data_IF_834633683668
#
_entry.id   IF_834633683668
#
_cell.length_a   1.000
_cell.length_b   1.000
_cell.length_c   1.000
_cell.angle_alpha   90.00
_cell.angle_beta   90.00
_cell.angle_gamma   90.00
#
_symmetry.space_group_name_H-M   'P 1'
#
loop_
_entity.id
_entity.type
_entity.pdbx_description
1 polymer ?
#
# COMPACT_ATOMS: atom_id res chain seq x y z
N UNK A 1 -26.31 -5.04 19.66
CA UNK A 1 -25.25 -6.30 19.89
C UNK A 1 -25.24 -7.11 18.56
N UNK A 2 -25.27 -7.06 17.67
CA UNK A 2 -25.31 -8.46 16.62
C UNK A 2 -24.38 -9.71 17.13
N UNK A 3 -25.21 -10.76 16.97
CA UNK A 3 -24.02 -11.69 17.46
C UNK A 3 -22.90 -12.67 16.59
N UNK A 4 -21.96 -12.61 16.62
CA UNK A 4 -20.94 -13.35 16.09
C UNK A 4 -21.49 -14.28 14.84
N UNK A 5 -22.57 -13.81 13.62
CA UNK A 5 -22.66 -14.80 12.67
C UNK A 5 -22.41 -15.61 12.20
N UNK A 6 -20.89 -15.66 12.00
CA UNK A 6 -19.89 -16.04 10.90
C UNK A 6 -18.52 -16.52 11.36
N UNK A 7 -18.84 -18.14 11.11
CA UNK A 7 -17.60 -19.02 11.73
C UNK A 7 -17.02 -19.54 10.65
N UNK A 8 -18.16 -19.53 9.26
CA UNK A 8 -17.42 -20.47 8.34
C UNK A 8 -18.34 -19.91 7.51
N UNK A 9 -17.72 -19.92 5.92
CA UNK A 9 -17.76 -19.25 4.65
C UNK A 9 -19.42 -20.02 4.31
N UNK A 10 -19.87 -21.21 4.06
CA UNK A 10 -21.13 -21.56 4.35
C UNK A 10 -21.95 -21.23 5.03
N UNK A 11 -21.69 -20.12 6.10
CA UNK A 11 -22.93 -19.52 7.50
C UNK A 11 -23.48 -18.29 6.88
N UNK A 12 -22.55 -18.07 6.02
CA UNK A 12 -22.61 -16.38 4.80
C UNK A 12 -24.19 -16.82 4.19
N UNK A 13 -24.13 -17.78 3.23
CA UNK A 13 -24.98 -18.08 1.84
C UNK A 13 -26.02 -18.74 2.74
N UNK A 14 -26.18 -19.41 4.05
CA UNK A 14 -27.57 -20.03 4.67
C UNK A 14 -27.69 -18.93 5.77
N UNK A 15 -27.26 -17.84 6.13
CA UNK A 15 -27.94 -16.96 7.04
C UNK A 15 -28.26 -15.30 6.05
N UNK A 16 -27.43 -15.08 5.06
CA UNK A 16 -27.55 -14.40 4.13
C UNK A 16 -29.31 -13.63 3.75
N UNK A 17 -30.22 -14.48 3.31
CA UNK A 17 -31.39 -14.29 3.27
C UNK A 17 -32.78 -13.71 4.07
N UNK A 18 -31.78 -13.84 5.29
CA UNK A 18 -33.00 -13.28 6.75
C UNK A 18 -31.89 -12.12 6.95
N UNK A 19 -30.54 -12.10 7.04
CA UNK A 19 -29.86 -10.54 6.99
C UNK A 19 -30.42 -9.77 6.30
N UNK A 20 -30.05 -9.86 4.87
CA UNK A 20 -29.71 -8.89 4.07
C UNK A 20 -31.39 -8.18 4.14
N UNK A 21 -32.67 -8.49 4.52
CA UNK A 21 -33.06 -7.19 4.69
C UNK A 21 -33.37 -6.94 5.68
N UNK A 22 -32.36 -7.21 6.56
CA UNK A 22 -32.58 -6.46 8.33
C UNK A 22 -31.05 -5.11 7.53
N UNK A 23 -30.48 -5.94 7.34
CA UNK A 23 -28.89 -5.33 6.27
C UNK A 23 -29.57 -3.80 5.77
N UNK A 24 -30.42 -4.56 4.75
CA UNK A 24 -30.99 -3.12 3.81
C UNK A 24 -31.65 -1.98 4.89
N UNK A 25 -32.37 -2.35 5.63
CA UNK A 25 -33.16 -1.86 6.54
C UNK A 25 -32.42 -0.71 7.35
N UNK A 26 -31.34 -1.34 7.58
CA UNK A 26 -30.26 -0.54 8.64
C UNK A 26 -29.78 0.24 8.21
N UNK A 27 -29.05 -0.30 7.31
CA UNK A 27 -28.16 0.53 6.11
C UNK A 27 -28.74 1.80 5.59
N UNK A 28 -30.56 1.72 5.16
CA UNK A 28 -31.18 2.67 4.19
C UNK A 28 -31.89 3.85 5.76
N UNK A 29 -32.45 3.15 6.70
CA UNK A 29 -33.09 3.78 7.69
C UNK A 29 -31.69 4.44 8.84
N UNK A 30 -30.88 3.58 9.30
CA UNK A 30 -30.50 3.92 10.51
C UNK A 30 -28.65 4.08 10.12
N UNK A 31 -28.47 5.77 9.64
CA UNK A 31 -27.02 6.15 9.64
C UNK A 31 -25.90 5.91 10.05
N UNK A 32 -26.52 6.08 11.35
CA UNK A 32 -25.93 6.09 12.66
C UNK A 32 -24.75 4.45 12.83
N UNK A 33 -25.45 3.44 12.30
CA UNK A 33 -25.18 2.02 12.59
C UNK A 33 -24.75 1.41 11.05
N UNK A 34 -24.34 2.13 10.46
CA UNK A 34 -24.00 1.93 9.23
C UNK A 34 -22.70 1.43 8.89
N UNK A 35 -21.41 2.48 9.93
CA UNK A 35 -20.12 1.82 10.27
C UNK A 35 -20.08 0.81 10.87
N UNK A 36 -20.54 0.74 11.55
CA UNK A 36 -20.34 -0.89 12.50
C UNK A 36 -20.62 -2.29 12.11
N UNK A 37 -21.99 -1.87 11.25
CA UNK A 37 -22.50 -3.10 10.49
C UNK A 37 -21.54 -3.63 9.23
N UNK A 38 -20.53 -2.01 8.84
CA UNK A 38 -19.32 -2.64 7.58
C UNK A 38 -18.41 -3.41 8.74
N UNK A 39 -18.12 -2.72 9.79
CA UNK A 39 -17.06 -3.19 10.58
C UNK A 39 -17.15 -5.04 10.71
N UNK A 40 -18.25 -4.91 11.25
CA UNK A 40 -18.53 -6.39 11.53
C UNK A 40 -17.91 -7.29 10.47
N UNK A 41 -18.77 -7.58 9.38
CA UNK A 41 -18.64 -7.92 8.32
C UNK A 41 -17.22 -7.63 7.42
N UNK A 42 -16.42 -6.76 7.48
CA UNK A 42 -15.29 -6.29 6.94
C UNK A 42 -14.79 -7.56 7.12
N UNK A 43 -14.27 -8.69 7.44
CA UNK A 43 -13.61 -10.13 7.52
C UNK A 43 -13.99 -10.89 6.43
N UNK A 44 -15.12 -10.56 6.19
CA UNK A 44 -16.31 -11.66 4.79
C UNK A 44 -15.67 -10.93 3.99
N UNK A 45 -16.51 -9.47 3.44
CA UNK A 45 -16.10 -8.73 2.53
C UNK A 45 -14.77 -8.74 1.81
N UNK A 46 -14.26 -8.18 2.82
CA UNK A 46 -12.59 -8.64 2.37
C UNK A 46 -11.80 -9.72 2.15
N UNK A 47 -12.59 -11.07 2.87
CA UNK A 47 -11.95 -12.40 2.09
C UNK A 47 -12.35 -12.62 0.15
N UNK A 48 -13.89 -12.29 0.37
CA UNK A 48 -14.39 -12.31 -0.75
C UNK A 48 -13.62 -11.46 -2.19
N UNK A 49 -13.11 -9.71 -1.95
CA UNK A 49 -13.11 -9.01 -2.39
C UNK A 49 -11.43 -9.11 -2.90
N UNK A 50 -10.64 -10.10 -1.99
CA UNK A 50 -9.05 -10.82 -2.14
C UNK A 50 -9.29 -11.95 -3.19
N UNK A 51 -10.29 -12.84 -2.97
CA UNK A 51 -10.35 -13.56 -3.61
C UNK A 51 -10.72 -13.07 -5.41
N UNK A 52 -11.59 -12.52 -5.41
CA UNK A 52 -11.96 -11.84 -6.37
C UNK A 52 -10.90 -11.11 -6.82
N UNK A 53 -10.30 -10.26 -6.16
CA UNK A 53 -9.02 -9.99 -6.71
C UNK A 53 -8.20 -10.78 -7.64
N UNK A 54 -7.56 -11.51 -7.22
CA UNK A 54 -6.37 -12.73 -7.35
C UNK A 54 -6.58 -13.73 -8.19
N UNK A 55 -8.19 -14.15 -8.58
CA UNK A 55 -8.62 -15.11 -9.41
C UNK A 55 -7.97 -14.49 -11.07
N UNK A 56 -7.69 -15.49 -11.91
CA UNK A 56 -7.35 -15.20 -13.39
C UNK A 56 -8.07 -14.72 -13.93
N UNK A 57 -7.44 -13.71 -14.96
CA UNK A 57 -8.13 -13.10 -15.89
C UNK A 57 -9.03 -14.19 -16.90
N UNK A 58 -8.90 -15.67 -17.18
CA UNK A 58 -9.73 -16.43 -17.82
C UNK A 58 -11.10 -16.55 -17.07
N UNK A 59 -10.83 -17.01 -15.61
CA UNK A 59 -12.10 -16.99 -14.85
C UNK A 59 -12.87 -16.17 -14.74
N UNK A 60 -12.20 -14.64 -14.46
CA UNK A 60 -12.68 -13.56 -13.72
C UNK A 60 -13.52 -13.04 -15.47
N UNK A 61 -12.91 -13.62 -16.47
CA UNK A 61 -13.67 -13.02 -18.29
C UNK A 61 -14.96 -14.35 -18.09
N UNK A 62 -14.56 -15.27 -17.56
CA UNK A 62 -16.04 -16.36 -17.37
C UNK A 62 -16.94 -15.93 -16.81
N UNK A 63 -16.48 -15.83 -15.20
CA UNK A 63 -17.61 -15.58 -13.98
C UNK A 63 -18.20 -14.04 -14.74
N UNK A 64 -17.69 -13.13 -15.03
CA UNK A 64 -18.09 -11.53 -15.23
C UNK A 64 -18.43 -10.82 -16.48
N UNK A 65 -17.99 -12.15 -17.43
CA UNK A 65 -18.25 -11.80 -19.07
C UNK A 65 -17.83 -10.15 -19.51
N UNK A 66 -16.52 -10.04 -18.47
CA UNK A 66 -16.01 -8.55 -18.46
C UNK A 66 -14.49 -8.69 -19.00
N UNK A 67 -14.56 -8.20 -20.27
CA UNK A 67 -13.18 -8.72 -20.59
C UNK A 67 -12.19 -6.90 -20.82
N UNK A 68 -10.79 -7.32 -21.53
CA UNK A 68 -9.70 -6.18 -21.62
C UNK A 68 -10.06 -5.19 -20.33
N UNK A 69 -10.02 -4.03 -21.33
CA UNK A 69 -10.51 -2.93 -20.78
C UNK A 69 -11.83 -2.62 -19.23
N UNK A 70 -12.48 -3.66 -19.56
CA UNK A 70 -13.43 -3.72 -18.42
C UNK A 70 -13.02 -4.41 -17.08
N UNK A 71 -12.58 -5.53 -17.52
CA UNK A 71 -11.58 -6.08 -16.36
C UNK A 71 -10.53 -5.64 -15.48
N UNK A 72 -9.74 -4.59 -16.25
CA UNK A 72 -9.26 -3.93 -15.45
C UNK A 72 -9.48 -2.84 -14.44
N UNK A 73 -10.25 -2.00 -14.77
CA UNK A 73 -11.62 -0.82 -14.30
C UNK A 73 -12.36 -2.12 -12.97
N UNK A 74 -12.83 -2.93 -13.55
CA UNK A 74 -13.44 -4.13 -12.39
C UNK A 74 -12.49 -3.99 -10.94
N UNK A 75 -11.25 -4.56 -11.37
CA UNK A 75 -10.38 -4.76 -10.50
C UNK A 75 -9.36 -3.88 -9.87
N UNK A 76 -9.30 -2.89 -10.23
CA UNK A 76 -9.00 -0.78 -9.60
C UNK A 76 -9.85 -0.91 -8.97
N UNK A 77 -11.76 -1.25 -9.39
CA UNK A 77 -12.89 -0.84 -8.30
C UNK A 77 -12.28 -1.41 -7.23
N UNK A 78 -12.91 -2.67 -7.13
CA UNK A 78 -12.49 -3.75 -5.88
C UNK A 78 -10.93 -3.52 -5.30
N UNK A 79 -10.12 -3.10 -6.08
CA UNK A 79 -8.84 -3.24 -4.67
C UNK A 79 -9.51 -1.44 -3.91
N UNK A 80 -9.61 -0.58 -4.78
CA UNK A 80 -10.39 0.99 -4.41
C UNK A 80 -11.41 0.22 -3.07
N UNK A 81 -12.32 -0.28 -3.29
CA UNK A 81 -13.00 -0.58 -2.30
C UNK A 81 -12.24 -1.51 -0.82
N UNK A 82 -11.11 -2.35 -1.52
CA UNK A 82 -10.11 -2.98 -0.07
C UNK A 82 -9.98 -1.88 0.71
N UNK A 83 -8.98 -0.80 -0.18
CA UNK A 83 -8.37 0.65 0.53
C UNK A 83 -9.70 1.01 1.27
N UNK A 84 -10.50 1.05 1.61
CA UNK A 84 -12.20 1.42 1.87
C UNK A 84 -12.19 0.97 3.47
N UNK A 85 -12.13 -0.40 3.17
CA UNK A 85 -12.40 -1.43 4.38
C UNK A 85 -11.30 -1.18 5.18
N UNK A 86 -10.22 -1.07 5.02
CA UNK A 86 -8.77 -0.84 6.24
C UNK A 86 -8.88 -0.02 6.64
N UNK A 87 -9.48 1.40 6.54
CA UNK A 87 -9.80 2.22 8.20
C UNK A 87 -10.68 1.61 8.73
N UNK A 88 -11.42 0.59 8.41
CA UNK A 88 -12.19 0.42 9.05
C UNK A 88 -12.40 -0.91 9.84
N UNK A 89 -11.04 -1.81 8.65
CA UNK A 89 -10.85 -3.19 9.74
C UNK A 89 -10.11 -3.04 10.78
N UNK A 90 -10.24 -3.99 12.32
CA UNK A 90 -9.77 -4.30 13.30
C UNK A 90 -7.87 -4.78 13.03
N UNK A 91 -6.87 -4.31 13.54
CA UNK A 91 -5.60 -4.75 13.24
C UNK A 91 -5.35 -6.00 13.46
N UNK A 92 -6.38 -6.88 14.33
CA UNK A 92 -5.87 -8.27 14.07
C UNK A 92 -6.56 -8.98 12.76
N UNK A 93 -7.57 -8.44 12.39
CA UNK A 93 -8.23 -8.89 10.88
C UNK A 93 -7.16 -8.60 9.70
N UNK A 94 -6.63 -7.41 9.60
CA UNK A 94 -5.43 -7.25 8.98
C UNK A 94 -4.80 -7.99 8.96
N UNK A 95 -3.83 -8.13 9.69
CA UNK A 95 -2.86 -8.91 10.09
C UNK A 95 -3.05 -10.82 9.86
N UNK A 96 -4.14 -10.89 10.05
CA UNK A 96 -4.38 -12.33 9.79
C UNK A 96 -4.37 -12.54 7.77
N UNK A 97 -5.16 -11.72 7.17
CA UNK A 97 -5.13 -11.32 5.99
C UNK A 97 -3.61 -10.97 5.03
N UNK A 98 -2.71 -10.13 5.92
CA UNK A 98 -0.68 -9.68 5.97
C UNK A 98 -0.50 -11.68 6.03
N UNK A 99 -0.52 -11.96 6.97
CA UNK A 99 -0.38 -13.43 6.66
C UNK A 99 -0.43 -14.77 5.82
N UNK A 100 -1.91 -14.78 5.39
CA UNK A 100 -2.25 -14.96 4.29
C UNK A 100 -1.98 -14.72 2.47
N UNK A 101 -1.39 -13.10 2.77
CA UNK A 101 -0.93 -12.56 1.84
C UNK A 101 0.68 -13.42 1.01
N UNK A 102 1.36 -13.30 2.62
CA UNK A 102 2.88 -13.95 2.49
C UNK A 102 2.35 -15.12 2.04
N UNK A 103 1.90 -15.99 2.91
CA UNK A 103 1.89 -17.17 2.82
C UNK A 103 1.68 -17.57 1.29
N UNK A 104 1.13 -16.95 0.41
CA UNK A 104 0.50 -16.48 -0.94
C UNK A 104 2.04 -16.72 -2.12
N UNK A 105 2.65 -15.52 -1.52
CA UNK A 105 3.55 -15.12 -2.45
C UNK A 105 4.90 -16.04 -2.20
N UNK A 106 5.08 -16.86 -0.79
CA UNK A 106 6.10 -18.10 -0.72
C UNK A 106 5.97 -19.44 -2.28
N UNK A 107 4.70 -19.35 -2.41
CA UNK A 107 4.28 -20.07 -3.10
C UNK A 107 5.13 -20.46 -4.75
N UNK A 108 5.99 -21.23 -4.96
CA UNK A 108 7.03 -20.79 -5.80
C UNK A 108 6.37 -20.90 -7.51
N UNK A 109 5.05 -22.03 -7.52
CA UNK A 109 4.13 -21.75 -8.67
C UNK A 109 3.74 -21.26 -8.95
N UNK A 110 3.78 -20.24 -8.13
CA UNK A 110 2.47 -19.06 -8.26
C UNK A 110 2.69 -18.29 -9.84
N UNK A 111 1.71 -18.67 -10.98
CA UNK A 111 2.45 -17.48 -11.70
C UNK A 111 2.29 -15.76 -11.47
N UNK A 112 3.34 -15.31 -12.48
CA UNK A 112 3.92 -14.13 -12.31
C UNK A 112 2.38 -12.75 -11.96
N UNK A 113 1.73 -12.88 -13.04
CA UNK A 113 0.55 -11.88 -12.67
C UNK A 113 -0.28 -12.09 -11.33
N UNK A 114 -0.40 -13.47 -10.84
CA UNK A 114 -1.23 -13.64 -10.06
C UNK A 114 -0.44 -13.19 -8.54
N UNK A 115 0.97 -13.16 -8.41
CA UNK A 115 2.19 -12.30 -7.24
C UNK A 115 1.74 -11.31 -7.58
N UNK A 116 1.77 -10.60 -8.29
CA UNK A 116 1.90 -8.96 -8.84
C UNK A 116 0.72 -8.45 -8.40
N UNK A 117 -0.84 -9.51 -8.33
CA UNK A 117 -1.75 -9.42 -7.65
C UNK A 117 -2.04 -8.99 -6.02
N UNK A 118 -1.49 -10.07 -5.61
CA UNK A 118 -1.35 -10.16 -3.92
C UNK A 118 -0.56 -9.22 -3.95
N UNK A 119 0.54 -8.50 -4.25
CA UNK A 119 1.36 -7.39 -3.74
C UNK A 119 0.41 -5.87 -3.97
N UNK A 120 -0.48 -5.79 -5.07
CA UNK A 120 -1.32 -4.77 -4.91
C UNK A 120 -2.18 -4.71 -3.65
N UNK A 121 -2.60 -6.13 -2.91
CA UNK A 121 -3.26 -6.38 -1.83
C UNK A 121 -2.88 -6.11 -0.58
N UNK A 122 -1.30 -6.25 -0.96
CA UNK A 122 -0.52 -6.38 0.21
C UNK A 122 -0.05 -4.75 0.64
N UNK A 123 0.19 -3.96 -0.51
CA UNK A 123 -0.04 -2.51 -0.49
C UNK A 123 -0.76 -1.78 0.39
N UNK A 124 -2.50 -2.47 -0.03
CA UNK A 124 -3.53 -2.20 0.48
C UNK A 124 -3.26 -1.95 1.92
N UNK A 125 -2.77 -3.47 2.40
CA UNK A 125 -2.97 -3.95 3.78
C UNK A 125 -1.84 -3.02 4.98
N UNK A 126 -0.98 -2.64 4.10
CA UNK A 126 -0.04 -1.73 4.89
C UNK A 126 -0.69 -0.57 5.67
N UNK A 127 -1.58 0.30 4.72
CA UNK A 127 -2.81 1.58 6.02
C UNK A 127 -2.66 1.06 6.90
N UNK A 128 -2.66 -0.12 7.46
CA UNK A 128 -3.33 -0.70 8.95
C UNK A 128 -2.97 -1.66 9.69
N UNK A 129 -1.75 -1.91 8.92
CA UNK A 129 -1.12 -3.39 9.65
C UNK A 129 -0.32 -3.19 10.85
N UNK A 130 -0.35 -3.91 11.48
CA UNK A 130 0.50 -3.78 12.84
C UNK A 130 2.08 -3.75 12.76
N UNK A 131 3.34 -3.60 13.58
CA UNK A 131 4.21 -3.14 13.48
C UNK A 131 4.40 -4.75 13.56
N UNK A 132 3.61 -6.37 13.57
CA UNK A 132 4.22 -7.09 13.39
C UNK A 132 4.34 -7.48 11.65
N UNK A 133 2.80 -6.85 12.01
CA UNK A 133 2.26 -7.18 9.84
C UNK A 133 3.59 -6.23 9.28
N UNK A 134 3.48 -5.33 9.46
CA UNK A 134 4.87 -4.61 8.58
C UNK A 134 5.96 -5.24 8.44
N UNK A 135 6.83 -5.73 9.58
CA UNK A 135 8.11 -6.36 9.72
C UNK A 135 8.09 -7.54 8.67
N UNK A 136 6.61 -8.35 8.76
CA UNK A 136 6.07 -9.67 7.95
C UNK A 136 6.58 -9.56 6.14
N UNK A 137 5.37 -8.01 6.15
CA UNK A 137 5.46 -7.60 4.72
C UNK A 137 7.16 -7.03 4.27
N UNK A 138 8.00 -6.51 5.13
CA UNK A 138 8.92 -5.67 4.64
C UNK A 138 9.87 -7.01 4.28
N UNK A 139 10.28 -7.90 5.52
CA UNK A 139 11.38 -8.91 5.32
C UNK A 139 10.76 -9.98 3.75
N UNK A 140 9.52 -9.75 3.82
CA UNK A 140 9.39 -11.02 2.24
C UNK A 140 9.41 -9.98 0.83
N UNK A 141 9.39 -8.73 0.94
CA UNK A 141 9.63 -7.60 -0.49
C UNK A 141 10.93 -7.31 -0.40
N UNK A 142 11.57 -7.23 0.33
CA UNK A 142 13.39 -6.95 1.03
C UNK A 142 13.91 -7.43 -0.50
N UNK A 143 14.14 -8.82 -0.68
CA UNK A 143 14.95 -8.90 -1.57
C UNK A 143 14.44 -8.79 -3.24
N UNK A 144 13.32 -8.01 -3.42
CA UNK A 144 12.75 -7.46 -4.68
C UNK A 144 13.11 -6.07 -5.06
N UNK A 145 13.88 -5.57 -4.02
CA UNK A 145 14.11 -4.11 -4.35
C UNK A 145 15.12 -3.93 -5.17
N UNK A 146 16.37 -4.84 -4.93
CA UNK A 146 17.38 -5.24 -6.04
C UNK A 146 16.98 -6.51 -7.14
N UNK A 147 16.13 -6.86 -7.24
CA UNK A 147 15.51 -7.76 -8.11
C UNK A 147 15.57 -7.82 -9.49
N UNK A 148 15.94 -8.29 -10.92
CA UNK A 148 16.17 -7.94 -12.29
C UNK A 148 14.52 -7.95 -12.59
N UNK A 149 13.20 -8.60 -12.13
CA UNK A 149 12.43 -8.66 -12.03
C UNK A 149 11.66 -7.02 -11.86
N UNK A 150 11.51 -6.03 -13.25
CA UNK A 150 11.11 -5.30 -12.95
C UNK A 150 9.57 -5.28 -12.37
N UNK A 151 8.91 -6.23 -12.15
CA UNK A 151 7.64 -5.94 -11.98
C UNK A 151 7.65 -6.19 -10.23
N UNK A 152 8.16 -6.78 -9.65
CA UNK A 152 8.45 -7.49 -8.46
C UNK A 152 9.05 -6.07 -7.78
N UNK A 153 10.32 -4.98 -8.47
CA UNK A 153 10.88 -4.55 -7.95
C UNK A 153 9.67 -3.16 -8.25
N UNK A 154 9.04 -3.25 -8.78
CA UNK A 154 8.31 -1.78 -8.89
C UNK A 154 7.05 -2.33 -7.64
N UNK A 155 6.28 -3.21 -7.71
CA UNK A 155 5.50 -3.69 -6.04
C UNK A 155 6.26 -3.30 -4.97
N UNK A 156 7.36 -4.01 -4.94
CA UNK A 156 8.21 -3.46 -3.79
C UNK A 156 8.55 -2.04 -3.59
N UNK A 157 8.87 -1.01 -4.33
CA UNK A 157 8.80 -0.01 -3.83
C UNK A 157 7.70 0.56 -3.59
N UNK A 158 6.62 0.12 -4.40
CA UNK A 158 5.27 0.90 -4.18
C UNK A 158 4.58 0.57 -2.86
N UNK A 159 4.93 -1.32 -2.17
CA UNK A 159 4.41 -0.97 -0.84
C UNK A 159 5.47 -0.16 -0.24
N UNK A 160 6.77 -0.18 0.08
CA UNK A 160 8.17 0.72 0.79
C UNK A 160 7.37 2.21 0.56
N UNK A 161 6.83 2.52 -0.11
CA UNK A 161 6.13 3.86 -0.32
C UNK A 161 4.83 3.79 0.75
N UNK A 162 4.25 3.03 0.52
CA UNK A 162 2.82 3.14 1.67
C UNK A 162 3.09 3.01 3.19
N UNK A 163 4.31 2.17 3.23
CA UNK A 163 5.23 1.87 4.46
C UNK A 163 5.29 3.64 5.37
N UNK A 164 6.26 4.19 4.10
CA UNK A 164 6.77 5.94 3.91
C UNK A 164 5.67 6.50 4.16
N UNK A 165 4.44 6.30 4.18
CA UNK A 165 3.12 7.17 4.11
C UNK A 165 3.16 7.21 6.10
N UNK A 166 3.29 5.90 6.55
CA UNK A 166 2.97 6.27 7.73
C UNK A 166 4.25 6.54 8.68
N UNK A 167 5.23 7.00 8.39
CA UNK A 167 6.81 7.78 8.67
C UNK A 167 6.24 8.16 10.03
N UNK A 168 5.60 8.92 10.45
CA UNK A 168 5.20 10.08 11.45
C UNK A 168 3.82 9.23 12.29
N UNK A 169 3.34 8.31 11.79
CA UNK A 169 2.19 7.28 13.06
C UNK A 169 3.30 7.08 13.94
N UNK A 170 3.07 7.31 15.07
CA UNK A 170 3.35 6.71 16.26
C UNK A 170 3.03 5.04 16.57
N UNK A 171 2.11 4.63 15.91
CA UNK A 171 1.80 3.27 16.00
C UNK A 171 2.90 2.43 15.34
N UNK A 172 3.50 2.72 14.08
CA UNK A 172 4.91 2.22 13.79
C UNK A 172 5.90 2.54 14.13
N UNK A 173 6.23 3.75 14.91
CA UNK A 173 7.53 3.94 14.87
C UNK A 173 8.79 2.79 15.59
N UNK A 174 8.37 1.43 16.02
CA UNK A 174 9.27 0.67 16.49
C UNK A 174 9.68 0.23 14.85
N UNK A 175 8.68 -0.21 14.38
CA UNK A 175 9.42 -0.50 12.92
C UNK A 175 10.28 0.02 12.06
N UNK A 176 10.18 1.35 12.13
CA UNK A 176 11.25 2.25 11.82
C UNK A 176 12.38 2.44 12.40
N UNK A 177 12.61 2.22 14.06
CA UNK A 177 13.67 1.96 14.38
C UNK A 177 14.24 0.92 14.11
N UNK A 178 13.89 -0.11 14.16
CA UNK A 178 14.17 -1.92 13.74
C UNK A 178 14.59 -1.96 12.34
N UNK A 179 14.36 -1.58 11.78
CA UNK A 179 14.75 -1.79 9.91
C UNK A 179 15.47 -0.32 9.93
N UNK A 180 16.20 0.84 10.80
CA UNK A 180 16.84 1.58 10.20
C UNK A 180 17.78 1.53 9.45
N UNK A 181 18.64 1.09 9.55
CA UNK A 181 19.53 0.63 8.37
C UNK A 181 19.65 0.29 7.23
N UNK A 182 18.39 -0.83 7.02
CA UNK A 182 17.82 -1.49 5.94
C UNK A 182 17.17 -0.10 4.91
N UNK A 183 16.14 0.56 5.35
CA UNK A 183 15.29 1.65 5.32
C UNK A 183 16.73 2.90 4.45
N UNK A 184 17.70 2.91 4.96
CA UNK A 184 18.82 4.25 4.83
C UNK A 184 19.42 3.21 3.52
N UNK A 185 19.41 2.17 3.60
CA UNK A 185 20.39 1.31 2.78
C UNK A 185 19.72 1.22 1.44
N UNK A 186 18.15 0.86 1.38
CA UNK A 186 17.41 0.88 0.00
C UNK A 186 16.97 2.65 -0.49
N UNK A 187 17.22 3.60 0.43
CA UNK A 187 16.86 5.15 -0.20
C UNK A 187 18.62 5.68 -0.66
N UNK A 188 19.83 5.00 -0.08
CA UNK A 188 21.20 5.00 -0.79
C UNK A 188 21.36 4.33 -2.23
N UNK A 189 20.76 3.66 -2.12
CA UNK A 189 20.77 2.66 -3.70
C UNK A 189 21.25 3.56 -4.86
N UNK A 190 21.63 3.26 -5.64
CA UNK A 190 22.28 3.55 -7.07
C UNK A 190 20.62 4.07 -7.58
N UNK A 191 20.85 5.34 -8.48
CA UNK A 191 19.42 5.28 -9.20
C UNK A 191 19.58 4.20 -10.58
N UNK A 192 20.60 4.05 -11.04
CA UNK A 192 20.46 2.91 -11.99
C UNK A 192 20.40 1.36 -11.42
N UNK A 193 20.02 1.09 -10.28
CA UNK A 193 19.64 0.08 -9.93
C UNK A 193 18.39 0.06 -9.89
N UNK A 194 17.48 1.00 -9.99
CA UNK A 194 16.06 0.91 -9.38
C UNK A 194 15.61 1.11 -10.89
N UNK A 195 14.62 0.12 -11.56
CA UNK A 195 14.31 0.21 -12.57
C UNK A 195 13.24 1.67 -12.91
N UNK A 196 13.18 2.49 -14.28
CA UNK A 196 11.84 3.41 -14.40
C UNK A 196 10.95 3.47 -13.86
N UNK A 197 10.30 2.08 -13.65
CA UNK A 197 8.44 2.06 -13.90
C UNK A 197 8.99 1.92 -12.10
N UNK A 198 9.68 1.79 -11.06
CA UNK A 198 9.60 1.75 -9.80
C UNK A 198 10.07 3.36 -9.50
N UNK A 199 10.62 4.07 -10.06
CA UNK A 199 11.51 4.99 -9.83
C UNK A 199 10.43 6.42 -8.93
N UNK A 200 8.97 6.51 -9.44
CA UNK A 200 7.79 6.94 -9.11
C UNK A 200 7.36 6.79 -7.55
N UNK A 201 7.44 5.59 -6.97
CA UNK A 201 7.27 5.38 -6.04
C UNK A 201 8.46 5.50 -4.87
N UNK A 202 9.80 5.21 -5.49
CA UNK A 202 11.03 5.77 -4.79
C UNK A 202 11.17 7.38 -4.52
N UNK A 203 10.87 8.16 -5.13
CA UNK A 203 10.67 9.46 -5.47
C UNK A 203 9.61 9.85 -4.01
N UNK A 204 8.78 9.04 -4.19
CA UNK A 204 7.83 9.78 -3.37
C UNK A 204 7.95 8.85 -1.88
N UNK A 205 8.83 8.11 -1.79
CA UNK A 205 9.61 8.10 -0.39
C UNK A 205 10.50 9.20 -0.39
N UNK A 206 11.43 9.49 -0.85
CA UNK A 206 12.16 10.67 -0.77
C UNK A 206 11.23 11.73 0.01
N UNK A 207 10.12 12.25 -0.80
CA UNK A 207 9.04 13.21 -0.11
C UNK A 207 8.57 12.95 0.97
N UNK A 208 7.97 11.62 1.18
CA UNK A 208 7.35 11.38 3.04
C UNK A 208 8.87 11.95 3.89
N UNK A 209 9.84 10.86 3.95
CA UNK A 209 11.16 11.44 4.19
C UNK A 209 11.44 13.06 4.93
N UNK A 210 11.54 13.60 3.61
CA UNK A 210 11.58 15.19 3.25
C UNK A 210 10.75 15.72 4.48
N UNK A 211 9.17 15.42 4.30
CA UNK A 211 8.45 15.98 5.46
C UNK A 211 8.51 15.89 6.47
N UNK A 212 9.02 14.45 6.96
CA UNK A 212 8.90 14.13 8.27
C UNK A 212 10.74 14.91 9.19
N UNK A 213 11.38 15.92 8.24
CA UNK A 213 12.41 16.69 8.71
C UNK A 213 11.86 18.19 8.95
N UNK A 214 12.06 18.40 10.46
CA UNK A 214 11.99 19.63 11.19
C UNK A 214 13.07 20.39 10.98
N UNK A 215 14.65 20.41 11.13
CA UNK A 215 15.49 21.38 11.17
C UNK A 215 16.47 21.49 10.12
N UNK A 216 16.50 22.82 9.70
CA UNK A 216 17.29 23.12 8.57
C UNK A 216 18.24 22.26 8.25
N UNK A 217 19.56 21.44 9.20
CA UNK A 217 20.40 20.99 9.18
C UNK A 217 20.18 19.80 8.79
N UNK A 218 19.14 19.37 8.66
CA UNK A 218 19.06 18.05 8.45
C UNK A 218 18.44 17.68 6.91
N UNK A 219 17.66 19.02 6.98
CA UNK A 219 17.41 19.09 5.34
C UNK A 219 18.45 19.50 4.59
N UNK A 220 19.22 19.96 4.92
CA UNK A 220 20.93 20.15 4.08
C UNK A 220 21.30 18.83 3.87
N UNK A 221 21.63 17.58 4.83
CA UNK A 221 22.13 16.70 4.78
C UNK A 221 21.74 15.73 4.02
N UNK A 222 20.00 15.81 4.06
CA UNK A 222 19.35 15.08 3.01
C UNK A 222 19.30 15.74 1.47
N UNK A 223 19.60 17.47 1.34
CA UNK A 223 19.76 17.33 -0.09
C UNK A 223 21.81 17.21 -0.71
N UNK A 224 22.29 17.08 0.64
CA UNK A 224 23.64 16.57 0.07
C UNK A 224 23.65 15.22 -0.83
N UNK A 225 22.85 14.48 0.06
CA UNK A 225 22.22 12.98 -0.02
C UNK A 225 22.25 12.76 -1.46
N UNK A 226 20.53 12.93 -1.62
CA UNK A 226 19.36 12.50 -2.50
C UNK A 226 19.29 13.58 -4.01
N UNK A 227 19.83 15.28 -3.34
CA UNK A 227 19.74 15.85 -4.83
C UNK A 227 20.14 15.14 -5.95
N UNK A 228 21.01 14.85 -6.27
CA UNK A 228 21.63 14.63 -7.54
C UNK A 228 20.42 13.20 -8.10
N UNK A 229 19.95 12.10 -7.32
CA UNK A 229 19.45 11.61 -7.27
C UNK A 229 17.83 11.81 -7.68
N UNK A 230 17.26 12.94 -6.81
CA UNK A 230 16.27 13.51 -8.02
C UNK A 230 16.13 13.86 -8.87
N UNK A 231 17.21 15.33 -9.48
CA UNK A 231 17.40 15.70 -10.91
C UNK A 231 17.59 14.93 -11.80
N UNK A 232 18.26 13.55 -11.27
CA UNK A 232 18.31 12.65 -12.04
C UNK A 232 17.31 11.49 -12.89
N UNK A 233 16.33 12.17 -12.46
CA UNK A 233 14.98 11.75 -12.55
C UNK A 233 14.09 12.54 -13.25
N UNK A 234 14.63 13.95 -13.44
CA UNK A 234 14.21 14.96 -14.72
C UNK A 234 14.35 14.26 -16.05
N UNK A 235 15.04 13.53 -15.98
CA UNK A 235 15.47 13.01 -17.69
C UNK A 235 14.34 11.88 -18.42
N UNK A 236 14.30 13.02 -19.53
CA UNK A 236 13.40 12.22 -20.38
C UNK A 236 13.21 11.01 -20.27
N UNK A 237 13.98 10.32 -20.63
CA UNK A 237 13.88 8.35 -20.17
C UNK A 237 13.30 8.13 -19.27
N UNK A 238 12.58 9.14 -18.09
CA UNK A 238 11.90 8.56 -17.23
C UNK A 238 10.39 8.80 -17.42
N UNK A 239 9.54 8.17 -17.06
CA UNK A 239 7.86 7.87 -17.61
C UNK A 239 7.24 9.62 -16.75
N UNK A 240 6.03 10.12 -16.99
CA UNK A 240 5.47 11.28 -16.51
C UNK A 240 5.61 11.53 -15.37
N UNK A 241 5.09 10.36 -14.67
CA UNK A 241 5.05 10.02 -13.12
C UNK A 241 6.04 10.44 -12.20
N UNK A 242 7.34 9.85 -12.70
CA UNK A 242 8.77 9.96 -12.02
C UNK A 242 9.03 11.46 -12.03
N UNK A 243 9.19 11.48 -13.51
CA UNK A 243 9.67 12.89 -13.41
C UNK A 243 8.79 14.23 -13.14
N UNK A 244 7.39 14.30 -12.43
CA UNK A 244 6.49 15.09 -12.05
C UNK A 244 6.68 15.05 -10.64
N UNK A 245 6.77 13.46 -10.21
CA UNK A 245 7.30 13.47 -8.58
C UNK A 245 8.31 13.80 -8.30
N UNK A 246 9.08 13.69 -8.87
CA UNK A 246 10.87 14.42 -8.87
C UNK A 246 10.49 16.03 -8.97
N UNK A 247 10.03 16.40 -10.01
CA UNK A 247 9.97 17.96 -9.77
C UNK A 247 9.27 18.44 -8.48
N UNK A 248 7.89 17.78 -8.34
CA UNK A 248 7.54 18.06 -6.82
C UNK A 248 8.04 17.73 -5.45
N UNK A 249 8.87 17.04 -5.15
CA UNK A 249 10.01 16.71 -4.31
C UNK A 249 10.94 18.02 -4.13
N UNK A 250 12.17 18.30 -5.69
CA UNK A 250 12.81 19.08 -5.66
C UNK A 250 11.68 20.23 -5.15
N UNK A 251 11.05 21.06 -5.66
CA UNK A 251 10.44 22.51 -5.30
C UNK A 251 9.93 22.57 -4.04
N UNK A 252 9.27 20.99 -3.31
CA UNK A 252 9.26 20.71 -1.87
C UNK A 252 10.90 21.53 -1.03
N UNK A 253 12.00 20.17 -1.39
CA UNK A 253 13.03 20.90 -0.90
C UNK A 253 13.22 22.62 -0.52
N UNK A 254 13.51 22.89 -1.81
CA UNK A 254 13.60 24.60 -1.74
C UNK A 254 12.30 25.06 -1.05
N UNK A 255 11.25 24.54 -1.06
CA UNK A 255 10.19 25.62 0.03
C UNK A 255 10.89 25.09 1.42
N UNK A 256 10.90 23.93 2.07
CA UNK A 256 11.82 23.62 3.08
C UNK A 256 12.80 24.43 3.48
N UNK A 257 13.89 24.36 2.75
CA UNK A 257 15.19 25.03 2.95
C UNK A 257 14.77 27.17 3.02
N UNK A 258 13.97 26.92 2.23
CA UNK A 258 13.88 28.69 2.48
C UNK A 258 12.91 29.04 3.87
N UNK A 259 11.75 28.28 4.24
CA UNK A 259 10.93 28.17 5.35
C UNK A 259 11.83 28.08 6.61
N UNK A 260 12.98 27.08 6.89
CA UNK A 260 13.67 26.87 7.73
C UNK A 260 15.03 28.15 7.83
N UNK A 261 14.94 28.42 6.68
CA UNK A 261 16.26 29.16 6.78
C UNK A 261 15.95 30.65 7.30
N UNK A 262 14.97 30.88 6.81
CA UNK A 262 13.74 32.37 7.23
C UNK A 262 13.97 32.79 9.10
N UNK A 263 13.49 31.42 9.34
CA UNK A 263 13.25 31.05 10.83
C UNK A 263 14.11 30.84 11.47
N UNK A 264 15.51 31.10 10.89
CA UNK A 264 17.20 31.71 11.88
C UNK A 264 17.37 33.08 11.87
N UNK A 265 16.74 34.13 11.13
CA UNK A 265 16.97 35.40 11.03
C UNK A 265 15.86 36.49 11.35
N UNK A 266 15.61 35.22 13.15
CA UNK A 266 14.51 36.34 13.92
C UNK A 266 15.60 36.18 15.41
#
# INVERSE_FOLDING_TARGET
LLPNFLSTATDFEQIFPTLAPIMGKTLHEEKDLRLDVMRRFAYSFLRELFSLYTVSNATMEEVEGTTGNSLRTLRCSILETVRLYMDLTPCDVVDNFTNLAVEKLQIETMPLDQKIRVLDLTAALVSSASVSGLNTIFSIVHPWFLSTEMAFQKKAFRIFNEIFKRLNDKSVTEFFTSYGDEISNILEQDMSSVAKSARAAFISAYKSKLNSLSSLKSIEKFAEAYLVKIILCFDKSNNVRTRTGALGCFVQLCQRMIQCGSDKKL
#
